data_IF_991573765336
#
_entry.id   IF_991573765336
#
_cell.length_a   1.000
_cell.length_b   1.000
_cell.length_c   1.000
_cell.angle_alpha   90.00
_cell.angle_beta   90.00
_cell.angle_gamma   90.00
#
_symmetry.space_group_name_H-M   'P 1'
#
loop_
_entity.id
_entity.type
_entity.pdbx_description
1 polymer ?
#
# COMPACT_ATOMS: atom_id res chain seq x y z
N UNK A 1 20.76 -24.24 -12.19
CA UNK A 1 20.79 -25.53 -12.66
C UNK A 1 21.64 -26.23 -13.68
N UNK A 2 22.94 -26.63 -13.75
CA UNK A 2 23.78 -26.63 -14.59
C UNK A 2 23.23 -28.39 -15.53
N UNK A 3 22.61 -28.52 -16.51
CA UNK A 3 22.15 -29.33 -17.37
C UNK A 3 23.66 -30.17 -18.29
N UNK A 4 24.73 -30.83 -17.51
CA UNK A 4 25.07 -32.19 -18.29
C UNK A 4 24.87 -32.45 -19.41
N UNK A 5 25.42 -32.34 -20.50
CA UNK A 5 25.41 -32.71 -21.52
C UNK A 5 25.89 -33.93 -21.56
N UNK A 6 25.01 -35.02 -21.95
CA UNK A 6 25.59 -36.02 -22.81
C UNK A 6 26.31 -36.77 -24.04
N UNK A 7 27.37 -36.37 -23.79
CA UNK A 7 28.27 -36.74 -25.12
C UNK A 7 27.86 -38.39 -25.79
N UNK A 8 27.57 -38.28 -27.28
CA UNK A 8 27.70 -39.61 -27.60
C UNK A 8 29.29 -40.02 -27.77
N UNK A 9 29.37 -41.08 -28.10
CA UNK A 9 30.92 -41.46 -28.73
C UNK A 9 31.51 -41.28 -29.77
N UNK A 10 30.86 -40.21 -30.36
CA UNK A 10 31.74 -39.89 -31.13
C UNK A 10 31.38 -37.96 -31.47
N UNK A 11 31.72 -36.85 -30.15
CA UNK A 11 32.10 -36.11 -30.17
C UNK A 11 30.92 -34.83 -30.38
N UNK A 12 29.68 -35.65 -30.81
CA UNK A 12 29.13 -34.09 -31.44
C UNK A 12 27.60 -34.04 -30.10
N UNK A 13 27.85 -32.68 -30.02
CA UNK A 13 26.44 -32.23 -28.85
C UNK A 13 25.45 -32.78 -29.89
N UNK A 14 24.45 -33.76 -29.32
CA UNK A 14 22.94 -34.13 -29.86
C UNK A 14 22.40 -32.84 -29.31
N UNK A 15 21.68 -32.21 -29.97
CA UNK A 15 20.54 -30.83 -30.08
C UNK A 15 19.13 -31.38 -29.99
N UNK A 16 18.35 -31.64 -28.69
CA UNK A 16 17.45 -32.44 -27.98
C UNK A 16 16.63 -31.04 -28.55
N UNK A 17 16.40 -29.94 -28.84
CA UNK A 17 15.45 -28.71 -29.31
C UNK A 17 14.40 -29.49 -29.30
N UNK A 18 14.78 -29.90 -31.20
CA UNK A 18 13.36 -30.38 -31.60
C UNK A 18 12.64 -31.88 -31.06
N UNK A 19 12.71 -32.11 -30.09
CA UNK A 19 11.81 -33.25 -29.11
C UNK A 19 11.31 -32.28 -28.16
N UNK A 20 11.51 -31.19 -27.47
CA UNK A 20 10.74 -30.36 -26.41
C UNK A 20 9.07 -30.03 -27.20
N UNK A 21 8.29 -30.63 -26.77
CA UNK A 21 6.72 -30.14 -26.67
C UNK A 21 6.75 -28.79 -25.89
N UNK A 22 6.99 -27.79 -26.07
CA UNK A 22 6.98 -26.46 -25.65
C UNK A 22 5.48 -25.87 -26.38
N UNK A 23 4.55 -25.83 -25.21
CA UNK A 23 3.01 -24.84 -25.60
C UNK A 23 3.77 -23.55 -26.59
N UNK A 24 2.65 -23.48 -27.31
CA UNK A 24 2.81 -22.33 -28.66
C UNK A 24 1.87 -21.46 -27.42
N UNK A 25 2.07 -20.23 -27.64
CA UNK A 25 1.18 -19.42 -26.80
C UNK A 25 1.89 -18.10 -26.62
N UNK A 26 1.40 -16.76 -26.72
CA UNK A 26 1.20 -15.78 -27.08
C UNK A 26 1.67 -14.63 -25.53
N UNK A 27 1.32 -15.59 -24.74
CA UNK A 27 1.85 -15.16 -23.26
C UNK A 27 3.20 -15.03 -23.18
N UNK A 28 4.05 -14.32 -22.63
CA UNK A 28 5.01 -14.09 -22.38
C UNK A 28 6.04 -15.06 -21.77
N UNK A 29 7.08 -15.55 -21.30
CA UNK A 29 7.87 -16.28 -20.81
C UNK A 29 8.77 -15.59 -19.38
N UNK A 30 8.51 -14.47 -19.55
CA UNK A 30 9.09 -13.34 -18.44
C UNK A 30 7.97 -12.94 -18.00
N UNK A 31 7.47 -12.81 -16.84
CA UNK A 31 6.21 -11.79 -17.04
C UNK A 31 6.40 -10.02 -17.34
N UNK A 32 7.85 -9.81 -16.69
CA UNK A 32 8.28 -8.54 -16.97
C UNK A 32 7.49 -7.23 -16.02
N UNK A 33 7.34 -7.55 -14.94
CA UNK A 33 6.09 -7.16 -14.08
C UNK A 33 6.34 -5.65 -13.67
N UNK A 34 7.98 -5.35 -13.27
CA UNK A 34 8.06 -3.95 -13.23
C UNK A 34 8.06 -3.16 -14.32
N UNK A 35 8.01 -3.54 -15.41
CA UNK A 35 7.31 -2.29 -16.29
C UNK A 35 6.16 -2.69 -16.98
N UNK A 36 5.18 -3.85 -16.61
CA UNK A 36 4.16 -3.85 -17.10
C UNK A 36 3.00 -3.10 -16.20
N UNK A 37 3.09 -3.30 -14.87
CA UNK A 37 1.98 -2.69 -13.78
C UNK A 37 2.23 -1.55 -14.48
N UNK A 38 2.86 -0.70 -14.02
CA UNK A 38 2.60 0.55 -14.22
C UNK A 38 1.59 1.22 -15.74
N UNK A 39 2.27 0.25 -16.62
CA UNK A 39 1.07 0.65 -17.86
C UNK A 39 -0.42 0.01 -17.40
N UNK A 40 -0.80 -1.28 -16.59
CA UNK A 40 -2.13 -1.85 -16.12
C UNK A 40 -2.69 -0.48 -15.25
N UNK A 41 -1.44 0.04 -14.19
CA UNK A 41 -2.03 1.26 -12.81
C UNK A 41 -3.03 2.35 -13.82
N UNK A 42 -1.78 2.91 -15.42
CA UNK A 42 -1.99 4.37 -15.44
C UNK A 42 -3.82 3.88 -16.46
N UNK A 43 -4.08 2.80 -17.26
CA UNK A 43 -5.16 2.19 -17.62
C UNK A 43 -6.16 2.26 -16.44
N UNK A 44 -6.23 1.84 -15.23
CA UNK A 44 -6.65 1.85 -14.60
C UNK A 44 -7.65 3.71 -14.11
N UNK A 45 -6.69 4.14 -13.95
CA UNK A 45 -6.78 5.36 -13.64
C UNK A 45 -7.45 6.01 -15.15
N UNK A 46 -7.31 5.68 -16.40
CA UNK A 46 -7.83 6.29 -17.12
C UNK A 46 -9.24 5.81 -17.41
N UNK A 47 -9.42 4.72 -17.29
CA UNK A 47 -11.05 4.63 -17.49
C UNK A 47 -11.49 4.55 -15.49
N UNK A 48 -10.87 5.45 -14.78
CA UNK A 48 -11.47 5.74 -13.64
C UNK A 48 -12.23 4.41 -13.09
N UNK A 49 -11.19 2.97 -13.02
CA UNK A 49 -12.00 1.83 -12.30
C UNK A 49 -12.08 2.15 -11.08
N UNK A 50 -11.92 2.99 -10.23
CA UNK A 50 -12.21 2.77 -8.69
C UNK A 50 -14.22 3.31 -8.44
N UNK A 51 -14.36 4.95 -9.53
CA UNK A 51 -15.88 4.93 -9.65
C UNK A 51 -16.84 3.83 -9.94
N UNK A 52 -15.98 3.23 -10.95
CA UNK A 52 -16.91 2.21 -11.92
C UNK A 52 -16.95 0.38 -10.73
N UNK A 53 -16.23 0.55 -9.95
CA UNK A 53 -16.36 -0.26 -9.20
C UNK A 53 -17.39 -0.19 -7.80
N UNK A 54 -17.60 1.30 -8.02
CA UNK A 54 -18.57 1.65 -6.79
C UNK A 54 -20.00 2.12 -7.08
N UNK A 55 -20.19 2.33 -8.67
CA UNK A 55 -21.16 2.53 -9.35
C UNK A 55 -22.09 1.08 -9.15
N UNK A 56 -21.25 0.48 -9.90
CA UNK A 56 -21.67 -1.24 -10.28
C UNK A 56 -21.79 -1.97 -9.20
N UNK A 57 -21.46 -1.64 -7.91
CA UNK A 57 -21.87 -1.85 -6.55
C UNK A 57 -23.18 -1.17 -6.14
N UNK A 58 -23.43 -0.30 -6.42
CA UNK A 58 -24.71 0.38 -5.81
C UNK A 58 -26.10 -1.00 -5.61
N UNK A 59 -26.47 -0.78 -4.27
CA UNK A 59 -27.51 -1.43 -4.26
C UNK A 59 -27.48 -2.89 -3.73
N UNK A 60 -26.11 -3.54 -3.70
CA UNK A 60 -25.68 -4.36 -3.53
C UNK A 60 -25.47 -4.96 -2.07
N UNK A 61 -25.85 -6.10 -0.91
CA UNK A 61 -25.31 -6.75 0.55
C UNK A 61 -24.04 -5.84 0.46
N UNK A 62 -23.69 -4.81 1.40
CA UNK A 62 -22.43 -4.73 2.35
C UNK A 62 -21.25 -5.86 2.56
N UNK A 63 -20.28 -5.83 2.01
CA UNK A 63 -19.47 -6.24 2.62
C UNK A 63 -18.16 -5.08 3.78
N UNK A 64 -17.93 -5.27 4.92
CA UNK A 64 -16.60 -4.23 5.61
C UNK A 64 -15.77 -4.80 5.78
N UNK A 65 -14.76 -4.67 5.34
CA UNK A 65 -13.41 -4.81 5.89
C UNK A 65 -12.90 -3.93 6.66
N UNK A 66 -12.76 -3.86 7.83
CA UNK A 66 -12.09 -2.85 8.69
C UNK A 66 -10.50 -2.90 8.61
N UNK A 67 -9.87 -1.77 8.31
CA UNK A 67 -8.77 -1.42 8.23
C UNK A 67 -7.79 -1.51 9.50
N UNK A 68 -6.76 -2.80 10.03
CA UNK A 68 -5.98 -2.00 10.92
C UNK A 68 -4.54 -1.00 10.31
N UNK A 69 -5.07 0.40 10.46
CA UNK A 69 -4.27 1.48 9.76
C UNK A 69 -2.60 1.31 10.46
N UNK A 70 -1.77 1.81 9.58
CA UNK A 70 -0.73 1.19 9.43
C UNK A 70 -0.02 2.72 10.26
N UNK A 71 1.43 2.77 11.23
CA UNK A 71 1.36 4.40 11.28
C UNK A 71 2.35 5.21 10.17
N UNK A 72 1.55 6.33 9.99
CA UNK A 72 2.36 7.56 9.46
C UNK A 72 3.67 7.78 9.49
N UNK A 73 4.35 6.80 9.54
CA UNK A 73 6.18 7.46 10.08
C UNK A 73 7.55 6.87 9.46
N UNK A 74 6.90 6.44 8.07
CA UNK A 74 8.85 5.82 7.13
C UNK A 74 7.85 5.42 5.59
N UNK A 75 8.19 5.15 4.80
CA UNK A 75 7.65 4.04 3.68
C UNK A 75 7.56 2.28 4.33
N UNK A 76 6.83 1.93 3.22
CA UNK A 76 6.16 1.02 3.37
C UNK A 76 7.33 -0.69 3.55
N UNK A 77 7.10 -1.11 4.44
CA UNK A 77 8.14 -2.47 4.05
C UNK A 77 7.13 -3.60 3.60
N UNK A 78 7.93 -4.78 3.60
CA UNK A 78 7.33 -5.87 3.44
C UNK A 78 5.89 -6.71 4.38
N UNK A 79 6.18 -6.56 5.38
CA UNK A 79 4.72 -6.63 6.10
C UNK A 79 3.45 -5.41 5.89
N UNK A 80 3.86 -4.28 5.51
CA UNK A 80 2.90 -3.42 4.70
C UNK A 80 2.15 -3.87 3.73
N UNK A 81 3.38 -4.45 2.79
CA UNK A 81 2.78 -4.41 1.45
C UNK A 81 1.89 -6.11 1.51
N UNK A 82 2.31 -6.63 2.36
CA UNK A 82 1.82 -8.29 2.60
C UNK A 82 0.11 -7.81 3.10
N UNK A 83 -0.26 -7.17 4.15
CA UNK A 83 -1.04 -7.10 4.85
C UNK A 83 -2.21 -6.18 3.84
N UNK A 84 -2.11 -4.97 2.61
CA UNK A 84 -3.13 -4.31 2.13
C UNK A 84 -2.95 -5.36 0.80
N UNK A 85 -1.50 -6.21 0.34
CA UNK A 85 -2.21 -7.04 -0.49
C UNK A 85 -3.58 -8.02 0.17
N UNK A 86 -3.13 -8.45 0.93
CA UNK A 86 -4.05 -9.73 1.43
C UNK A 86 -5.70 -9.36 1.80
N UNK A 87 -5.96 -7.79 2.15
CA UNK A 87 -6.89 -6.81 2.57
C UNK A 87 -7.59 -6.63 0.80
N UNK A 88 -6.32 -6.58 -0.23
CA UNK A 88 -7.15 -5.91 -1.37
C UNK A 88 -7.91 -7.04 -2.22
N UNK A 89 -6.94 -8.55 -1.86
CA UNK A 89 -7.66 -9.88 -2.29
C UNK A 89 -8.95 -10.17 -1.58
N UNK A 90 -9.37 -9.99 -0.57
CA UNK A 90 -10.40 -10.02 -0.44
C UNK A 90 -11.20 -9.03 0.11
N UNK A 91 -11.14 -7.83 -0.64
CA UNK A 91 -12.12 -6.66 -0.45
C UNK A 91 -12.45 -6.81 -2.55
N UNK A 92 -11.55 -7.51 -3.00
CA UNK A 92 -11.70 -7.10 -4.26
C UNK A 92 -12.62 -8.74 -4.86
N UNK A 93 -12.66 -9.84 -3.69
CA UNK A 93 -12.80 -11.30 -4.27
C UNK A 93 -14.40 -10.78 -3.91
N UNK A 94 -14.80 -10.15 -2.84
CA UNK A 94 -15.77 -10.04 -2.51
C UNK A 94 -16.93 -9.14 -3.05
N UNK A 95 -16.67 -8.31 -3.57
CA UNK A 95 -16.72 -7.16 -5.04
C UNK A 95 -16.97 -7.95 -5.88
N UNK A 96 -16.15 -9.32 -6.63
CA UNK A 96 -16.61 -9.73 -7.19
C UNK A 96 -17.88 -11.36 -7.44
N UNK A 97 -18.21 -11.20 -6.24
CA UNK A 97 -19.12 -12.21 -5.44
C UNK A 97 -20.30 -11.58 -5.20
N UNK A 98 -20.23 -10.41 -5.79
CA UNK A 98 -21.47 -9.28 -6.30
C UNK A 98 -21.72 -8.30 -4.48
N UNK A 99 -21.11 -8.44 -3.67
CA UNK A 99 -20.91 -7.34 -2.71
C UNK A 99 -20.81 -5.79 -3.08
N UNK A 100 -21.39 -5.43 -2.60
CA UNK A 100 -20.33 -3.73 -2.44
C UNK A 100 -19.43 -3.94 -1.15
N UNK A 101 -18.43 -4.33 -1.28
CA UNK A 101 -17.19 -4.24 -0.91
C UNK A 101 -16.01 -2.90 -1.45
N UNK A 102 -16.21 -2.05 -0.31
CA UNK A 102 -15.56 -0.57 -0.45
C UNK A 102 -14.42 -0.98 0.41
N UNK A 103 -13.12 -0.74 -0.05
CA UNK A 103 -11.88 -1.02 1.06
C UNK A 103 -11.80 0.83 1.40
N UNK A 104 -11.85 1.35 2.61
CA UNK A 104 -11.34 2.55 2.80
C UNK A 104 -10.38 2.28 3.51
N UNK A 105 -8.90 2.75 3.05
CA UNK A 105 -7.54 3.11 3.79
C UNK A 105 -7.74 3.73 5.27
N UNK A 106 -6.79 3.17 6.02
CA UNK A 106 -6.75 3.82 7.21
C UNK A 106 -4.96 4.26 7.93
N UNK A 107 -5.14 5.13 8.71
CA UNK A 107 -3.84 5.73 9.42
C UNK A 107 -4.11 6.20 10.57
N UNK A 108 -2.97 5.26 11.40
CA UNK A 108 -2.70 6.43 12.49
C UNK A 108 -1.68 6.79 12.58
N UNK A 109 -1.96 7.98 13.29
CA UNK A 109 -0.96 9.65 13.05
C UNK A 109 -0.91 9.82 14.28
N UNK A 110 -0.84 9.83 15.25
CA UNK A 110 -0.67 9.86 16.59
C UNK A 110 0.70 9.05 17.80
N UNK A 111 1.06 9.42 18.67
CA UNK A 111 1.56 8.97 19.58
C UNK A 111 3.31 8.80 19.26
N UNK A 112 3.87 7.93 20.38
CA UNK A 112 5.37 7.61 19.70
C UNK A 112 5.77 7.55 18.72
N UNK A 113 5.11 6.91 17.98
CA UNK A 113 6.10 6.47 16.75
C UNK A 113 5.84 7.25 15.84
N UNK A 114 5.18 8.67 15.64
CA UNK A 114 5.27 9.61 15.16
C UNK A 114 5.94 10.80 16.00
N UNK A 115 6.00 10.84 17.54
CA UNK A 115 6.60 12.15 18.38
C UNK A 115 8.40 11.26 18.32
N UNK A 116 8.63 10.48 18.39
CA UNK A 116 9.75 10.16 18.54
C UNK A 116 10.65 10.19 17.13
N UNK A 117 10.13 10.11 16.34
CA UNK A 117 10.83 10.67 14.51
C UNK A 117 11.02 12.35 14.37
N UNK A 118 10.19 12.71 15.05
CA UNK A 118 10.03 14.49 15.11
C UNK A 118 10.92 15.09 15.68
N UNK A 119 11.32 14.44 17.34
CA UNK A 119 12.31 14.23 18.31
C UNK A 119 13.52 13.92 17.69
N UNK A 120 13.70 12.70 16.82
CA UNK A 120 15.26 12.56 16.08
C UNK A 120 15.26 13.73 15.04
N UNK A 121 14.47 14.10 14.43
CA UNK A 121 14.85 14.94 13.72
C UNK A 121 15.54 16.80 14.65
N UNK A 122 14.75 16.98 15.50
CA UNK A 122 15.24 17.72 16.46
C UNK A 122 16.61 17.41 17.28
N UNK A 123 16.94 16.18 17.42
CA UNK A 123 18.14 16.15 17.42
C UNK A 123 19.04 15.99 16.40
N UNK A 124 18.98 15.44 15.70
CA UNK A 124 19.75 15.52 14.13
C UNK A 124 19.69 16.83 13.96
N UNK A 125 19.34 18.03 14.05
CA UNK A 125 19.17 19.36 13.96
C UNK A 125 19.71 20.32 15.14
N UNK A 126 20.39 19.90 16.27
CA UNK A 126 20.73 20.50 17.46
C UNK A 126 19.97 21.23 18.21
N UNK A 127 18.13 20.81 17.34
CA UNK A 127 17.18 21.43 18.42
C UNK A 127 16.91 20.79 19.94
N UNK A 128 17.07 21.44 20.73
CA UNK A 128 16.58 21.14 22.40
C UNK A 128 14.88 20.32 21.93
N UNK A 129 14.63 19.34 22.44
CA UNK A 129 13.47 18.95 23.36
C UNK A 129 12.07 20.22 23.41
N UNK A 130 11.29 20.07 22.89
CA UNK A 130 10.25 21.54 23.82
C UNK A 130 10.23 21.46 25.55
N UNK A 131 10.07 22.34 25.57
CA UNK A 131 9.12 22.49 27.16
C UNK A 131 7.74 22.43 27.00
N UNK A 132 7.48 21.10 27.39
CA UNK A 132 5.77 20.93 27.39
C UNK A 132 5.34 21.78 28.76
N UNK A 133 5.74 22.21 29.57
CA UNK A 133 5.43 23.05 30.27
C UNK A 133 4.44 24.80 29.75
N UNK A 134 5.31 24.90 28.51
CA UNK A 134 4.28 25.98 27.75
C UNK A 134 4.12 25.51 26.31
N UNK A 135 2.44 26.01 26.67
CA UNK A 135 1.11 25.92 25.79
C UNK A 135 1.65 26.30 24.40
N UNK A 136 2.50 26.86 23.87
CA UNK A 136 2.98 27.46 22.81
C UNK A 136 3.98 26.64 21.84
N UNK A 137 5.06 26.37 23.00
CA UNK A 137 6.03 25.53 22.60
C UNK A 137 5.65 23.66 22.27
N UNK A 138 4.27 23.16 22.45
CA UNK A 138 3.45 22.04 22.91
C UNK A 138 2.53 22.14 21.64
N UNK A 139 2.16 23.62 21.35
CA UNK A 139 1.05 23.18 20.53
C UNK A 139 1.93 23.55 18.85
N UNK A 140 3.20 24.01 18.60
CA UNK A 140 4.25 24.18 17.50
C UNK A 140 4.60 22.30 17.49
N UNK A 141 5.12 21.88 18.74
CA UNK A 141 5.36 20.80 18.14
C UNK A 141 4.22 19.48 17.58
N UNK A 142 2.86 20.01 18.25
CA UNK A 142 1.83 18.78 17.74
C UNK A 142 1.56 19.44 16.24
N UNK A 143 2.19 20.68 16.07
CA UNK A 143 1.77 20.82 14.27
C UNK A 143 2.62 20.04 13.71
N UNK A 144 4.19 20.14 14.25
CA UNK A 144 5.09 19.67 13.67
C UNK A 144 4.87 17.84 13.18
N UNK A 145 4.42 17.43 14.28
CA UNK A 145 4.55 15.96 14.47
C UNK A 145 2.84 15.92 12.99
N UNK A 146 1.82 16.50 13.45
CA UNK A 146 0.89 16.33 12.45
C UNK A 146 1.38 16.63 11.11
N UNK A 147 2.09 17.41 10.46
CA UNK A 147 3.03 17.52 9.48
C UNK A 147 3.65 16.16 9.16
N UNK A 148 4.15 15.83 9.73
CA UNK A 148 5.23 14.77 9.53
C UNK A 148 4.34 13.74 8.98
N UNK A 149 3.18 13.46 10.07
CA UNK A 149 2.36 12.14 9.40
C UNK A 149 1.33 12.86 8.52
N UNK A 150 1.00 13.45 8.12
CA UNK A 150 0.40 14.18 6.80
C UNK A 150 1.68 13.76 5.58
N UNK A 151 2.88 13.93 5.82
CA UNK A 151 3.55 13.67 4.53
C UNK A 151 3.79 11.96 4.65
N UNK A 152 3.92 11.57 5.28
CA UNK A 152 4.26 9.87 5.22
C UNK A 152 3.02 9.44 4.58
N UNK A 153 2.04 9.46 5.27
CA UNK A 153 0.08 9.53 5.22
C UNK A 153 0.18 9.18 3.29
N UNK A 154 0.88 10.64 2.77
CA UNK A 154 1.05 11.31 1.38
C UNK A 154 2.17 9.81 0.41
N UNK A 155 3.14 9.97 1.05
CA UNK A 155 4.21 8.77 0.83
C UNK A 155 3.77 7.33 0.51
N UNK A 156 3.08 6.95 1.64
CA UNK A 156 2.44 5.57 2.28
C UNK A 156 1.42 5.08 0.78
N UNK A 157 0.85 6.42 0.53
CA UNK A 157 -0.53 6.15 -0.07
C UNK A 157 -0.21 5.93 -1.91
N UNK A 158 0.88 6.40 -1.84
CA UNK A 158 1.56 6.33 -3.40
C UNK A 158 2.40 5.07 -3.69
N UNK A 159 3.24 4.62 -2.29
CA UNK A 159 3.53 3.16 -2.45
C UNK A 159 2.32 1.75 -2.58
N UNK A 160 1.23 2.19 -1.75
CA UNK A 160 -0.04 1.31 -1.53
C UNK A 160 -0.82 1.38 -3.05
N UNK A 161 -0.84 2.69 -3.59
CA UNK A 161 -1.84 2.44 -5.04
C UNK A 161 -0.38 1.98 -6.05
N UNK A 162 0.71 2.10 -5.67
CA UNK A 162 1.80 1.30 -7.16
C UNK A 162 1.85 -0.36 -6.63
N UNK A 163 1.40 -0.45 -5.36
CA UNK A 163 0.93 -2.17 -5.65
C UNK A 163 -0.05 -2.50 -5.93
N UNK A 164 -1.20 -1.52 -6.40
CA UNK A 164 -2.01 -1.86 -7.18
C UNK A 164 -2.99 -2.50 -6.16
N UNK A 165 -3.38 -1.79 -4.83
CA UNK A 165 -4.03 -1.97 -3.93
C UNK A 165 -5.50 -1.05 -4.18
N UNK A 166 -6.92 -1.42 -4.66
CA UNK A 166 -7.88 -0.23 -5.03
C UNK A 166 -9.14 -0.19 -3.88
N UNK A 167 -9.07 1.04 -3.62
CA UNK A 167 -10.01 1.59 -2.42
C UNK A 167 -10.33 3.11 -2.83
N UNK A 168 -10.69 3.85 -1.28
CA UNK A 168 -11.05 5.09 -1.12
C UNK A 168 -9.66 5.82 -0.99
N UNK A 169 -9.15 5.98 -1.79
CA UNK A 169 -7.72 6.80 -1.78
C UNK A 169 -7.78 8.59 -0.81
N UNK A 170 -8.87 9.10 -1.66
CA UNK A 170 -9.37 10.39 -1.51
C UNK A 170 -10.09 10.55 -0.69
N UNK A 171 -10.66 9.89 0.29
CA UNK A 171 -11.17 10.22 1.79
C UNK A 171 -10.50 8.84 3.08
N UNK A 172 -9.84 8.68 2.65
CA UNK A 172 -9.06 7.71 4.23
C UNK A 172 -9.61 8.18 5.43
N UNK A 173 -9.66 6.84 6.21
CA UNK A 173 -9.51 7.11 7.56
C UNK A 173 -8.11 7.57 8.24
N UNK A 174 -8.61 8.50 8.74
CA UNK A 174 -6.95 8.88 9.82
C UNK A 174 -7.44 9.87 11.16
N UNK A 175 -6.81 9.11 11.99
CA UNK A 175 -6.86 9.60 13.49
C UNK A 175 -6.45 10.89 13.76
N UNK A 176 -5.86 11.47 13.04
CA UNK A 176 -5.60 12.95 12.86
C UNK A 176 -6.78 13.75 12.32
N UNK A 177 -7.71 13.18 12.22
CA UNK A 177 -8.72 14.00 11.23
C UNK A 177 -9.62 14.52 12.90
N UNK A 178 -9.86 15.86 12.29
CA UNK A 178 -10.72 16.64 13.71
C UNK A 178 -11.87 15.56 13.93
N UNK A 179 -12.47 15.50 12.94
CA UNK A 179 -13.90 14.47 13.98
C UNK A 179 -13.28 13.21 14.11
N UNK A 180 -12.05 12.46 14.19
CA UNK A 180 -11.44 11.50 14.49
C UNK A 180 -11.31 11.69 16.15
N UNK A 181 -10.49 12.71 16.41
CA UNK A 181 -10.46 13.55 17.58
C UNK A 181 -10.63 14.23 18.27
N UNK A 182 -12.32 14.61 17.86
CA UNK A 182 -13.43 15.19 18.74
C UNK A 182 -13.97 13.79 19.32
N UNK A 183 -13.98 12.51 18.83
CA UNK A 183 -14.80 11.54 19.75
C UNK A 183 -13.40 11.03 20.42
N UNK A 184 -12.17 10.70 20.44
CA UNK A 184 -11.39 10.82 20.91
C UNK A 184 -11.67 10.61 22.36
N UNK A 185 -11.17 12.48 21.74
CA UNK A 185 -11.49 13.39 22.89
C UNK A 185 -12.83 13.52 24.10
N UNK A 186 -14.29 12.64 23.53
CA UNK A 186 -14.84 12.56 24.46
C UNK A 186 -15.18 11.01 25.39
N UNK A 187 -14.32 10.23 24.48
CA UNK A 187 -14.33 8.86 25.09
C UNK A 187 -13.44 9.25 26.22
N UNK A 188 -12.63 10.26 26.64
CA UNK A 188 -11.74 10.39 27.94
C UNK A 188 -12.24 10.80 28.90
#
# INVERSE_FOLDING_TARGET
MSTTAKTDAAGATRDYSKTLFLPQTDFPMRAGLPQREPDILARWAKIDLYRKLRETAAGRPKFVLHDGPPYANGNIHIGHALNKILKDLVTRSQQMLGHDSNYVPGWDCHGLPIEWKVEEEYRAKGKEKPDFSDPVAINQFRAECRAFAAHWLNVQREEFKRLGVVGDWDHPYSTMDFASEAVIAREI
#
